data_IF_581997166891
#
_entry.id   IF_581997166891
#
_cell.length_a   1.000
_cell.length_b   1.000
_cell.length_c   1.000
_cell.angle_alpha   90.00
_cell.angle_beta   90.00
_cell.angle_gamma   90.00
#
_symmetry.space_group_name_H-M   'P 1'
#
loop_
_entity.id
_entity.type
_entity.pdbx_description
1 polymer ?
#
# COMPACT_ATOMS: atom_id res chain seq x y z
N UNK A 1 -13.12 12.44 15.04
CA UNK A 1 -12.82 10.46 14.62
C UNK A 1 -12.98 11.06 13.16
N UNK A 2 -11.42 11.20 12.91
CA UNK A 2 -11.20 10.70 11.29
C UNK A 2 -11.55 9.43 10.37
N UNK A 3 -12.62 9.65 9.44
CA UNK A 3 -13.21 8.30 8.88
C UNK A 3 -12.26 7.92 7.71
N UNK A 4 -11.54 7.43 8.09
CA UNK A 4 -10.45 7.12 6.80
C UNK A 4 -11.33 5.84 6.21
N UNK A 5 -12.22 6.45 5.32
CA UNK A 5 -12.82 5.58 4.53
C UNK A 5 -12.91 5.35 2.53
N UNK A 6 -11.47 4.94 2.47
CA UNK A 6 -10.76 5.08 1.45
C UNK A 6 -9.98 3.51 1.27
N UNK A 7 -10.25 2.49 2.20
CA UNK A 7 -9.82 1.31 2.18
C UNK A 7 -10.26 0.42 0.71
N UNK A 8 -9.52 -0.04 0.08
CA UNK A 8 -10.40 -1.12 -0.85
C UNK A 8 -9.53 -2.05 -0.93
N UNK A 9 -10.36 -3.07 -1.42
CA UNK A 9 -9.80 -4.77 -1.70
C UNK A 9 -8.78 -4.77 -2.87
N UNK A 10 -7.86 -5.07 -2.91
CA UNK A 10 -7.09 -4.98 -4.03
C UNK A 10 -6.75 -6.83 -4.50
N UNK A 11 -7.14 -7.46 -2.77
CA UNK A 11 -6.97 -9.25 -3.34
C UNK A 11 -6.85 -9.58 -1.73
N UNK A 12 -7.82 -11.21 -1.87
CA UNK A 12 -7.70 -12.07 -0.92
C UNK A 12 -5.95 -12.67 -0.85
N UNK A 13 -5.58 -12.50 0.24
CA UNK A 13 -4.51 -13.53 0.23
C UNK A 13 -4.28 -14.08 1.76
N UNK A 14 -4.94 -14.70 1.91
CA UNK A 14 -4.98 -15.60 3.80
C UNK A 14 -3.62 -16.22 3.73
N UNK A 15 -3.04 -16.57 2.95
CA UNK A 15 -1.58 -17.52 3.49
C UNK A 15 -0.50 -16.33 3.94
N UNK A 16 -0.15 -16.17 5.50
CA UNK A 16 0.71 -14.97 5.92
C UNK A 16 2.20 -15.19 5.47
N UNK A 17 2.69 -16.62 4.88
CA UNK A 17 4.10 -16.64 4.85
C UNK A 17 4.35 -16.47 3.22
N UNK A 18 3.62 -15.95 2.82
CA UNK A 18 3.70 -15.99 1.07
C UNK A 18 3.29 -14.69 0.82
N UNK A 19 2.94 -13.54 1.79
CA UNK A 19 2.67 -12.35 1.70
C UNK A 19 3.95 -11.42 1.20
N UNK A 20 5.14 -11.46 1.80
CA UNK A 20 6.31 -10.80 1.32
C UNK A 20 6.34 -10.92 0.07
N UNK A 21 6.02 -12.24 -0.78
CA UNK A 21 5.92 -12.40 -2.29
C UNK A 21 5.03 -11.41 -3.01
N UNK A 22 3.89 -11.42 -2.40
CA UNK A 22 2.84 -11.02 -3.30
C UNK A 22 2.49 -9.85 -3.25
N UNK A 23 3.53 -9.11 -1.86
CA UNK A 23 3.60 -7.48 -1.99
C UNK A 23 5.16 -7.00 -2.65
N UNK A 24 6.23 -7.97 -2.58
CA UNK A 24 7.06 -8.08 -3.32
C UNK A 24 6.49 -7.95 -5.08
N UNK A 25 5.76 -8.50 -5.58
CA UNK A 25 4.93 -8.87 -7.25
C UNK A 25 4.38 -8.09 -7.44
N UNK A 26 3.47 -7.29 -6.09
CA UNK A 26 2.48 -6.07 -6.61
C UNK A 26 3.58 -4.79 -6.50
N UNK A 27 4.55 -4.35 -5.36
CA UNK A 27 5.27 -3.46 -5.60
C UNK A 27 6.12 -3.16 -7.26
N UNK A 28 6.63 -4.49 -7.92
CA UNK A 28 6.96 -4.60 -9.23
C UNK A 28 6.54 -3.82 -10.51
N UNK A 29 5.33 -4.77 -10.30
CA UNK A 29 3.93 -4.31 -10.90
C UNK A 29 3.53 -3.20 -11.05
N UNK A 30 3.24 -2.22 -9.50
CA UNK A 30 2.92 -0.40 -10.10
C UNK A 30 4.22 0.15 -10.50
N UNK A 31 5.65 -0.31 -10.06
CA UNK A 31 6.97 0.29 -10.74
C UNK A 31 6.78 0.07 -12.24
N UNK A 32 6.35 -0.36 -12.70
CA UNK A 32 6.06 -1.23 -14.12
C UNK A 32 5.04 -0.48 -14.74
N UNK A 33 4.45 -0.12 -14.11
CA UNK A 33 3.02 0.86 -14.68
C UNK A 33 3.64 2.41 -14.71
N UNK A 34 4.09 3.03 -14.02
CA UNK A 34 5.08 4.47 -13.71
C UNK A 34 5.22 4.66 -12.52
N UNK A 35 3.94 3.95 -11.31
CA UNK A 35 3.81 4.70 -10.03
C UNK A 35 5.84 5.24 -9.48
N UNK A 36 5.68 6.67 -8.92
CA UNK A 36 6.66 6.77 -7.91
C UNK A 36 6.37 5.72 -6.89
N UNK A 37 7.35 4.75 -6.71
CA UNK A 37 7.78 3.77 -5.35
C UNK A 37 8.17 4.85 -4.41
N UNK A 38 8.19 4.77 -3.02
CA UNK A 38 8.33 5.17 -2.13
C UNK A 38 9.26 4.63 -1.03
N UNK A 39 8.78 3.75 -0.11
CA UNK A 39 8.98 3.10 0.89
C UNK A 39 8.11 1.57 0.55
N UNK A 40 8.88 0.65 0.74
CA UNK A 40 8.62 -0.88 0.78
C UNK A 40 9.32 -1.75 1.97
N UNK A 41 7.94 -2.34 2.70
CA UNK A 41 8.65 -3.21 3.79
C UNK A 41 7.76 -4.44 3.39
N UNK A 42 7.87 -5.72 4.79
CA UNK A 42 8.00 -7.00 4.26
C UNK A 42 6.13 -7.00 4.01
N UNK A 43 5.44 -6.46 4.34
CA UNK A 43 3.78 -6.51 4.30
C UNK A 43 2.93 -5.13 3.70
N UNK A 44 3.99 -3.92 2.70
CA UNK A 44 3.32 -3.35 2.39
C UNK A 44 4.32 -2.18 1.74
N UNK A 45 4.26 -1.23 0.76
CA UNK A 45 4.60 -0.13 0.51
C UNK A 45 3.55 1.06 -0.06
N UNK A 46 4.08 1.62 -0.65
CA UNK A 46 3.92 2.92 -0.93
C UNK A 46 4.27 4.00 -2.06
N UNK A 47 3.30 4.53 -2.73
CA UNK A 47 3.17 5.04 -4.37
C UNK A 47 3.03 6.35 -4.15
N UNK A 48 3.22 6.73 -4.86
CA UNK A 48 2.68 8.71 -5.21
C UNK A 48 1.97 8.43 -6.30
N UNK A 49 0.57 9.20 -6.40
CA UNK A 49 -0.04 9.56 -7.83
C UNK A 49 0.61 10.59 -8.42
N UNK A 50 0.03 11.37 -9.33
CA UNK A 50 0.28 12.43 -10.32
C UNK A 50 0.25 13.50 -9.55
N UNK A 51 -0.69 13.77 -8.74
CA UNK A 51 -1.47 14.83 -8.05
C UNK A 51 -0.85 14.69 -6.63
N UNK A 52 -0.29 14.32 -6.62
CA UNK A 52 0.94 14.29 -5.29
C UNK A 52 -0.02 13.06 -4.14
N UNK A 53 -0.78 12.44 -4.18
CA UNK A 53 -2.07 11.89 -3.12
C UNK A 53 -0.48 10.45 -2.66
N UNK A 54 -0.52 10.20 -1.81
CA UNK A 54 0.26 8.97 -1.23
C UNK A 54 -0.91 7.82 -0.85
N UNK A 55 -0.63 7.09 -1.49
CA UNK A 55 -1.04 5.74 -1.37
C UNK A 55 -0.10 4.47 -0.72
N UNK A 56 -0.88 3.85 0.19
CA UNK A 56 -0.15 2.50 0.78
C UNK A 56 -1.11 1.13 0.32
N UNK A 57 -0.41 0.15 0.29
CA UNK A 57 -0.82 -1.23 0.10
C UNK A 57 0.04 -1.96 0.84
N UNK A 58 -1.14 -2.43 2.32
CA UNK A 58 -0.67 -3.61 2.73
C UNK A 58 -1.82 -4.57 2.98
N UNK A 59 -0.71 -6.11 3.40
CA UNK A 59 -1.74 -6.91 3.86
C UNK A 59 -2.15 -6.69 5.07
N UNK A 60 -3.43 -7.11 5.41
CA UNK A 60 -3.98 -7.59 6.47
C UNK A 60 -5.17 -8.34 6.55
N UNK A 61 -5.42 -9.12 8.00
CA UNK A 61 -6.43 -9.84 8.18
C UNK A 61 -6.79 -11.00 6.56
N UNK A 62 -5.91 -10.82 6.24
CA UNK A 62 -6.16 -12.16 4.89
C UNK A 62 -6.17 -11.81 3.88
N UNK A 63 -5.95 -10.22 3.99
CA UNK A 63 -6.14 -9.29 2.61
C UNK A 63 -5.71 -8.80 2.05
N UNK A 64 -4.49 -7.90 1.32
CA UNK A 64 -4.18 -6.79 0.72
C UNK A 64 -5.36 -5.35 0.45
N UNK A 65 -4.64 -4.74 1.15
CA UNK A 65 -5.60 -3.46 0.52
C UNK A 65 -4.91 -2.37 0.46
N UNK A 66 -5.66 -1.11 -0.49
CA UNK A 66 -5.12 -0.29 -0.94
C UNK A 66 -5.97 1.31 0.02
N UNK A 67 -5.29 2.24 0.37
CA UNK A 67 -5.81 3.03 0.87
C UNK A 67 -4.65 4.46 1.16
N UNK A 68 -5.09 5.67 1.41
CA UNK A 68 -4.50 7.07 0.98
C UNK A 68 -3.64 6.99 2.54
N UNK A 69 -2.94 7.06 2.09
CA UNK A 69 -1.61 7.58 3.18
C UNK A 69 -1.88 8.55 4.23
N UNK A 70 -2.16 8.85 5.16
CA UNK A 70 -2.72 9.38 6.08
C UNK A 70 -1.15 9.71 6.83
N UNK A 71 -0.13 10.58 5.78
CA UNK A 71 1.35 10.86 6.74
C UNK A 71 1.10 11.75 7.95
N UNK A 72 1.99 11.66 9.32
CA UNK A 72 1.53 12.07 10.66
C UNK A 72 2.01 13.72 9.91
N UNK A 73 1.30 14.93 10.19
CA UNK A 73 2.03 15.77 9.89
C UNK A 73 3.23 16.11 10.66
N UNK A 74 4.47 16.09 10.39
CA UNK A 74 5.38 16.65 10.97
C UNK A 74 5.09 17.98 11.82
N UNK A 75 5.43 17.81 13.01
CA UNK A 75 4.77 18.85 13.56
C UNK A 75 6.34 19.59 13.88
N UNK A 76 6.58 20.58 13.38
CA UNK A 76 7.92 21.18 13.51
C UNK A 76 7.91 21.94 14.92
#
# INVERSE_FOLDING_TARGET
MVNTEYKHILKVHEDILTVPDAITELFKEYKNIGYEMMRKVVNSFTYRLADGTVIIVYWEKGAIYEDIAVLPKIVN
#
